data_IF_527082212338
#
_entry.id   IF_527082212338
#
_cell.length_a   1.000
_cell.length_b   1.000
_cell.length_c   1.000
_cell.angle_alpha   90.00
_cell.angle_beta   90.00
_cell.angle_gamma   90.00
#
_symmetry.space_group_name_H-M   'P 1'
#
loop_
_entity.id
_entity.type
_entity.pdbx_description
1 polymer ?
#
# COMPACT_ATOMS: atom_id res chain seq x y z
N UNK A 1 11.61 12.63 0.78
CA UNK A 1 11.92 13.17 -0.42
C UNK A 1 11.03 13.78 -0.66
N UNK A 2 9.15 13.88 -0.86
CA UNK A 2 8.00 14.56 -1.12
C UNK A 2 8.20 15.93 -0.30
N UNK A 3 8.19 15.50 1.34
CA UNK A 3 7.96 16.52 2.19
C UNK A 3 9.17 17.79 2.32
N UNK A 4 10.51 17.38 2.20
CA UNK A 4 11.13 18.55 1.56
C UNK A 4 11.32 19.46 0.76
N UNK A 5 10.20 18.93 -0.46
CA UNK A 5 10.29 20.12 -1.64
C UNK A 5 8.65 20.70 -1.42
N UNK A 6 7.78 20.68 -0.42
CA UNK A 6 6.52 20.88 -0.16
C UNK A 6 5.44 20.59 -0.98
N UNK A 7 6.40 18.84 -1.37
CA UNK A 7 4.85 18.37 -2.04
C UNK A 7 4.37 17.52 -1.10
N UNK A 8 3.12 17.04 -1.45
CA UNK A 8 2.30 16.06 -0.52
C UNK A 8 2.35 14.88 -0.64
N UNK A 9 2.24 13.68 0.71
CA UNK A 9 2.05 12.38 -0.09
C UNK A 9 1.24 11.58 0.04
N UNK A 10 -0.03 10.92 -0.56
CA UNK A 10 -0.97 9.93 -0.19
C UNK A 10 -0.26 8.59 0.07
N UNK A 11 -0.97 8.05 1.36
CA UNK A 11 -0.71 6.85 1.86
C UNK A 11 -2.05 5.72 1.87
N UNK A 12 -2.40 4.92 1.02
CA UNK A 12 -3.28 4.36 0.68
C UNK A 12 -3.15 3.21 1.76
N UNK A 13 -4.43 2.55 2.00
CA UNK A 13 -4.55 1.14 2.45
C UNK A 13 -6.16 0.71 2.18
N UNK A 14 -6.02 -0.83 1.98
CA UNK A 14 -6.98 -1.09 1.43
C UNK A 14 -8.32 -1.26 2.71
N UNK A 15 -8.21 -0.70 3.78
CA UNK A 15 -9.62 -0.90 4.90
C UNK A 15 -9.50 0.16 5.90
N UNK A 16 -10.40 0.82 6.34
CA UNK A 16 -10.45 1.94 7.07
C UNK A 16 -9.83 1.76 8.72
N UNK A 17 -9.92 0.46 8.98
CA UNK A 17 -9.35 -0.04 10.26
C UNK A 17 -7.57 0.07 10.31
N UNK A 18 -7.28 0.09 9.24
CA UNK A 18 -5.98 -0.20 8.91
C UNK A 18 -5.75 1.08 8.12
N UNK A 19 -5.87 2.21 7.42
CA UNK A 19 -6.05 3.62 7.68
C UNK A 19 -6.05 4.62 8.70
N UNK A 20 -6.28 4.14 9.73
CA UNK A 20 -6.98 4.67 11.56
C UNK A 20 -5.64 4.17 11.88
N UNK A 21 -4.86 3.29 11.93
CA UNK A 21 -3.68 2.97 12.49
C UNK A 21 -3.19 3.23 12.39
N UNK A 22 -2.64 3.56 10.54
CA UNK A 22 -1.41 4.19 9.96
C UNK A 22 -1.35 5.57 10.50
N UNK A 23 -2.62 6.40 10.41
CA UNK A 23 -3.08 7.93 10.74
C UNK A 23 -1.84 8.00 12.33
N UNK A 24 -2.30 7.44 12.96
CA UNK A 24 -1.96 7.18 14.51
C UNK A 24 -0.11 7.46 14.19
N UNK A 25 -0.01 6.07 13.96
CA UNK A 25 1.96 5.76 13.62
C UNK A 25 2.52 6.99 13.10
N UNK A 26 1.99 7.28 12.10
CA UNK A 26 2.21 8.59 11.12
C UNK A 26 2.34 9.95 12.04
N UNK A 27 1.57 10.13 12.63
CA UNK A 27 1.21 11.51 13.18
C UNK A 27 2.09 11.53 14.34
N UNK A 28 3.01 10.48 15.30
CA UNK A 28 3.80 10.50 15.95
C UNK A 28 5.11 10.86 15.35
N UNK A 29 5.24 10.85 14.08
CA UNK A 29 6.65 10.76 13.68
C UNK A 29 6.25 12.45 12.46
N UNK A 30 5.18 13.06 12.36
CA UNK A 30 4.84 13.73 11.28
C UNK A 30 4.22 14.90 12.19
N UNK A 31 4.32 16.48 12.31
CA UNK A 31 3.17 16.80 12.27
C UNK A 31 1.92 17.36 11.85
N UNK A 32 2.32 17.43 10.58
CA UNK A 32 1.49 17.57 9.27
C UNK A 32 0.55 16.42 8.59
N UNK A 33 -0.45 16.22 9.53
CA UNK A 33 -1.37 14.58 9.02
C UNK A 33 -2.39 14.70 8.77
N UNK A 34 -3.00 14.38 7.79
CA UNK A 34 -4.48 13.98 7.50
C UNK A 34 -5.03 12.38 7.39
N UNK A 35 -6.22 12.43 8.07
CA UNK A 35 -6.93 11.38 7.27
C UNK A 35 -8.06 11.38 6.25
N UNK A 36 -8.69 10.64 5.93
CA UNK A 36 -9.52 10.68 4.89
C UNK A 36 -10.31 9.03 4.71
N UNK A 37 -11.04 8.72 5.38
CA UNK A 37 -12.11 7.46 5.20
C UNK A 37 -13.37 8.20 4.63
N UNK A 38 -14.29 6.91 4.51
CA UNK A 38 -16.01 7.11 4.32
C UNK A 38 -16.56 7.72 5.28
N UNK A 39 -16.20 7.93 6.27
CA UNK A 39 -16.77 8.96 7.73
C UNK A 39 -16.08 9.61 8.50
N UNK A 40 -14.88 9.64 8.05
CA UNK A 40 -13.42 10.82 8.62
C UNK A 40 -12.79 11.48 7.51
N UNK A 41 -12.77 12.82 7.85
CA UNK A 41 -12.33 13.88 7.14
C UNK A 41 -11.66 14.48 8.21
N UNK A 42 -10.14 14.23 8.57
CA UNK A 42 -9.56 14.97 8.98
C UNK A 42 -8.54 15.93 8.37
N UNK A 43 -8.09 17.10 8.43
CA UNK A 43 -6.94 17.84 7.63
C UNK A 43 -6.56 17.27 6.73
N UNK A 44 -8.13 16.95 5.87
CA UNK A 44 -8.09 16.78 4.65
C UNK A 44 -6.31 17.85 3.31
N UNK A 45 -6.36 18.78 3.72
CA UNK A 45 -4.83 19.58 3.19
C UNK A 45 -3.28 19.15 3.98
N UNK A 46 -3.17 18.52 5.00
CA UNK A 46 -2.19 18.02 5.48
C UNK A 46 -1.04 17.74 4.31
N UNK A 47 0.12 17.82 4.50
CA UNK A 47 1.32 17.25 3.44
C UNK A 47 1.32 15.42 3.42
N UNK A 48 0.43 14.70 4.67
CA UNK A 48 0.61 13.61 4.56
C UNK A 48 -0.93 13.09 4.85
N UNK A 49 -1.35 12.79 4.04
CA UNK A 49 -2.63 12.29 4.09
C UNK A 49 -3.10 10.91 3.93
N UNK A 50 -3.35 10.03 5.29
CA UNK A 50 -3.73 8.57 4.69
C UNK A 50 -5.22 8.63 4.22
N UNK A 51 -5.69 7.79 3.79
CA UNK A 51 -6.82 7.54 2.74
C UNK A 51 -7.00 5.80 2.66
N UNK A 52 -8.16 5.89 2.29
CA UNK A 52 -8.26 4.45 1.74
C UNK A 52 -8.23 4.55 0.16
N UNK A 53 -8.43 3.44 -0.73
CA UNK A 53 -7.97 3.76 -2.22
C UNK A 53 -9.16 4.14 -2.88
N UNK A 54 -10.04 3.60 -2.45
CA UNK A 54 -11.69 4.28 -3.24
C UNK A 54 -12.16 5.72 -2.78
N UNK A 55 -11.20 6.66 -1.85
CA UNK A 55 -11.28 7.61 -2.07
C UNK A 55 -10.75 8.56 -2.84
N UNK A 56 -9.39 7.69 -2.76
CA UNK A 56 -8.23 8.21 -3.88
C UNK A 56 -8.85 8.15 -4.93
N UNK A 57 -9.17 7.25 -5.46
CA UNK A 57 -10.02 6.95 -6.77
C UNK A 57 -11.11 7.95 -7.43
N UNK A 58 -11.90 8.25 -5.73
CA UNK A 58 -12.95 9.17 -6.07
C UNK A 58 -12.56 10.94 -6.45
N UNK A 59 -11.22 11.13 -5.87
CA UNK A 59 -10.46 12.26 -6.15
C UNK A 59 -10.33 12.46 -7.37
N UNK A 60 -9.39 11.27 -7.70
CA UNK A 60 -8.99 11.15 -8.99
C UNK A 60 -10.14 11.42 -10.13
N UNK A 61 -11.05 10.75 -10.04
CA UNK A 61 -12.83 10.86 -11.21
C UNK A 61 -12.88 12.37 -10.89
N UNK A 62 -12.92 12.74 -9.94
CA UNK A 62 -13.54 14.62 -9.57
C UNK A 62 -12.36 15.67 -10.25
N UNK A 63 -11.32 15.24 -10.56
CA UNK A 63 -10.31 16.05 -10.88
C UNK A 63 -9.25 17.06 -9.39
N UNK A 64 -9.82 16.63 -8.51
CA UNK A 64 -9.50 17.00 -7.24
C UNK A 64 -8.14 17.70 -7.38
N UNK A 65 -7.96 19.48 -7.31
CA UNK A 65 -6.46 19.79 -7.11
C UNK A 65 -5.09 19.79 -6.21
N UNK A 66 -5.94 18.76 -5.72
CA UNK A 66 -4.81 18.48 -4.76
C UNK A 66 -3.78 17.28 -5.47
N UNK A 67 -4.37 16.71 -5.98
CA UNK A 67 -3.42 15.74 -7.07
C UNK A 67 -2.54 16.23 -7.48
N UNK A 68 -2.14 17.66 -7.46
CA UNK A 68 -1.68 18.23 -8.65
C UNK A 68 -0.46 18.33 -7.67
N UNK A 69 -0.48 18.98 -6.49
CA UNK A 69 1.15 18.93 -5.69
C UNK A 69 0.92 17.56 -5.41
N UNK A 70 0.50 16.79 -5.40
CA UNK A 70 0.78 15.19 -5.35
C UNK A 70 2.39 14.51 -5.59
N UNK A 71 3.23 14.26 -5.10
CA UNK A 71 4.55 13.59 -5.37
C UNK A 71 4.99 12.02 -5.31
N UNK A 72 4.22 11.57 -4.13
CA UNK A 72 4.21 9.88 -4.14
C UNK A 72 2.70 9.58 -3.63
N UNK A 73 2.56 8.20 -3.92
CA UNK A 73 1.38 7.21 -3.35
C UNK A 73 2.15 6.64 -2.91
N UNK A 74 1.81 5.80 -1.43
CA UNK A 74 2.01 4.67 -0.99
C UNK A 74 1.04 3.89 -1.28
N UNK A 75 1.02 2.56 -1.66
CA UNK A 75 0.18 2.34 -1.67
C UNK A 75 0.39 0.87 -0.71
N UNK A 76 -0.14 0.66 0.70
CA UNK A 76 0.03 -0.76 1.59
C UNK A 76 -0.76 -1.50 1.26
N UNK A 77 -0.11 -2.80 1.67
CA UNK A 77 -1.12 -4.14 1.27
C UNK A 77 -1.42 -3.97 -0.29
N UNK A 78 -0.37 -4.19 -1.10
CA UNK A 78 -0.76 -4.08 -2.26
C UNK A 78 -1.13 -5.22 -2.90
N UNK A 79 -1.01 -6.86 -2.12
CA UNK A 79 -1.68 -7.85 -2.59
C UNK A 79 -3.49 -7.78 -2.69
N UNK A 80 -3.50 -6.95 -2.24
CA UNK A 80 -5.59 -6.64 -2.28
C UNK A 80 -5.60 -6.16 -3.76
N UNK A 81 -4.93 -5.87 -4.51
CA UNK A 81 -5.51 -5.90 -5.97
C UNK A 81 -5.46 -7.07 -6.76
N UNK A 82 -5.44 -7.97 -6.18
CA UNK A 82 -5.49 -9.10 -6.59
C UNK A 82 -7.05 -10.04 -5.90
N UNK A 83 -7.76 -8.80 -5.00
CA UNK A 83 -8.94 -9.23 -4.92
C UNK A 83 -10.18 -9.32 -5.94
N UNK A 84 -10.89 -10.20 -5.34
CA UNK A 84 -12.13 -9.85 -6.71
C UNK A 84 -12.82 -8.71 -6.88
N UNK A 85 -12.87 -8.04 -6.40
CA UNK A 85 -14.02 -7.04 -5.94
C UNK A 85 -13.01 -5.26 -5.17
N UNK A 86 -12.45 -5.84 -5.12
CA UNK A 86 -11.45 -4.18 -4.55
C UNK A 86 -10.38 -4.34 -5.67
N UNK A 87 -9.89 -5.31 -6.39
CA UNK A 87 -8.48 -4.91 -7.76
C UNK A 87 -8.96 -4.31 -8.30
N UNK A 88 -10.08 -3.88 -8.95
CA UNK A 88 -10.75 -3.23 -9.94
C UNK A 88 -10.46 -2.00 -9.17
N UNK A 89 -10.52 -1.75 -7.72
CA UNK A 89 -10.33 -0.01 -7.86
C UNK A 89 -9.03 -0.11 -7.43
N UNK A 90 -7.90 -0.65 -7.09
CA UNK A 90 -6.62 0.05 -7.48
C UNK A 90 -6.07 -0.09 -8.92
N UNK A 91 -6.51 -0.92 -9.93
CA UNK A 91 -6.12 -1.04 -11.14
C UNK A 91 -6.41 0.59 -11.85
N UNK A 92 -8.00 0.97 -11.46
CA UNK A 92 -8.21 2.43 -11.77
C UNK A 92 -7.26 3.40 -11.21
N UNK A 93 -6.83 3.36 -10.02
CA UNK A 93 -6.52 4.42 -9.41
C UNK A 93 -4.96 4.22 -9.66
N UNK A 94 -4.26 3.00 -9.91
CA UNK A 94 -2.90 2.94 -10.73
C UNK A 94 -2.87 4.02 -12.13
N UNK A 95 -3.88 3.65 -12.87
CA UNK A 95 -4.02 3.93 -14.45
C UNK A 95 -4.18 5.48 -14.51
N UNK A 96 -4.90 5.80 -13.54
CA UNK A 96 -5.49 7.22 -13.50
C UNK A 96 -4.68 8.48 -12.81
N UNK A 97 -3.62 7.66 -12.13
CA UNK A 97 -2.79 8.66 -11.47
C UNK A 97 -1.39 9.21 -12.20
N UNK A 98 -1.14 10.72 -12.30
CA UNK A 98 -0.38 11.31 -13.12
C UNK A 98 0.98 10.39 -13.37
N UNK A 99 1.67 10.40 -14.54
CA UNK A 99 2.69 9.53 -14.53
C UNK A 99 3.85 10.54 -13.98
N UNK A 100 3.82 11.74 -13.33
CA UNK A 100 5.15 12.52 -12.95
C UNK A 100 4.87 11.78 -11.23
N UNK A 101 3.81 11.25 -10.65
CA UNK A 101 3.68 10.52 -9.49
C UNK A 101 4.53 9.53 -8.78
N UNK A 102 5.22 9.53 -8.24
CA UNK A 102 6.22 8.39 -7.64
C UNK A 102 5.14 7.17 -7.19
N UNK A 103 5.33 5.99 -7.31
CA UNK A 103 4.30 5.06 -6.77
C UNK A 103 5.60 4.08 -5.94
N UNK A 104 4.33 4.02 -4.49
CA UNK A 104 5.27 2.65 -3.84
C UNK A 104 4.51 1.61 -3.32
N UNK A 105 5.18 0.84 -3.77
CA UNK A 105 3.79 -0.61 -3.19
C UNK A 105 4.70 -1.40 -1.86
N UNK A 106 3.52 -1.47 -0.95
CA UNK A 106 4.17 -2.11 0.04
C UNK A 106 2.96 -3.65 0.13
N UNK A 107 4.09 -4.98 0.28
CA UNK A 107 2.85 -5.78 0.67
C UNK A 107 4.12 -7.12 1.21
N UNK A 108 3.31 -7.95 2.05
CA UNK A 108 3.96 -9.53 2.59
C UNK A 108 3.99 -10.10 1.89
N UNK A 109 2.92 -10.40 1.05
CA UNK A 109 2.70 -11.77 -0.16
C UNK A 109 2.14 -10.94 -1.33
N UNK A 110 3.39 -11.17 -2.04
CA UNK A 110 2.55 -10.90 -3.69
C UNK A 110 3.55 -11.87 -4.09
N UNK A 111 2.92 -13.21 -4.86
CA UNK A 111 3.27 -14.01 -5.64
C UNK A 111 4.08 -14.19 -6.69
N UNK A 112 3.37 -12.97 -7.13
CA UNK A 112 3.82 -12.48 -8.71
C UNK A 112 4.36 -10.91 -8.85
N UNK A 113 5.11 -10.89 -8.41
CA UNK A 113 5.31 -9.43 -7.96
C UNK A 113 6.02 -8.88 -9.48
N UNK A 114 6.69 -9.49 -10.05
CA UNK A 114 7.39 -9.29 -11.16
C UNK A 114 6.49 -9.13 -12.37
N UNK A 115 5.51 -9.85 -12.38
CA UNK A 115 4.65 -9.54 -12.99
C UNK A 115 3.50 -8.45 -13.37
N UNK A 116 3.10 -8.42 -12.12
CA UNK A 116 2.54 -6.78 -11.19
C UNK A 116 3.74 -5.74 -11.18
N UNK A 117 5.14 -5.91 -11.77
CA UNK A 117 5.64 -5.09 -11.70
C UNK A 117 6.11 -4.36 -12.90
N UNK A 118 6.17 -5.67 -13.76
CA UNK A 118 6.02 -5.25 -15.52
C UNK A 118 4.79 -4.72 -15.66
N UNK A 119 3.62 -4.90 -15.15
CA UNK A 119 2.16 -4.40 -15.36
C UNK A 119 2.70 -2.89 -15.44
N UNK A 120 3.01 -2.42 -13.85
CA UNK A 120 2.97 -0.88 -13.58
C UNK A 120 4.02 -0.15 -14.76
N UNK A 121 5.06 -0.67 -14.77
CA UNK A 121 5.94 -0.17 -15.74
C UNK A 121 5.44 -0.24 -16.99
N UNK A 122 5.12 -0.53 -17.48
CA UNK A 122 4.25 -0.42 -19.02
C UNK A 122 2.80 0.32 -18.61
N UNK A 123 1.66 0.22 -17.84
CA UNK A 123 1.25 1.21 -17.24
C UNK A 123 2.02 3.10 -17.79
N UNK A 124 2.89 3.06 -16.81
CA UNK A 124 3.38 3.92 -16.36
C UNK A 124 4.61 4.74 -16.91
N UNK A 125 4.87 3.81 -17.96
CA UNK A 125 6.21 4.14 -19.28
C UNK A 125 7.24 4.51 -18.42
N UNK A 126 7.55 3.48 -16.99
CA UNK A 126 8.71 3.78 -16.21
C UNK A 126 9.35 2.56 -15.78
N UNK A 127 10.59 2.65 -15.33
CA UNK A 127 11.31 1.76 -14.54
C UNK A 127 10.85 1.64 -13.47
N UNK A 128 10.68 -0.01 -12.80
CA UNK A 128 10.04 -0.45 -11.34
C UNK A 128 11.17 -1.00 -10.94
N UNK A 129 11.39 -0.99 -9.77
CA UNK A 129 12.35 -1.52 -9.52
C UNK A 129 11.56 -2.46 -7.96
N UNK A 130 11.94 -3.66 -8.03
CA UNK A 130 11.35 -4.86 -6.96
C UNK A 130 12.34 -5.28 -6.08
N UNK A 131 11.73 -4.82 -4.91
CA UNK A 131 12.81 -5.76 -3.87
C UNK A 131 11.86 -6.13 -3.31
N UNK A 132 13.10 -7.53 -2.86
CA UNK A 132 12.45 -8.65 -2.41
C UNK A 132 13.49 -9.02 -1.05
N UNK A 133 12.33 -9.43 0.03
CA UNK A 133 13.34 -10.51 1.01
C UNK A 133 12.54 -11.77 1.73
N UNK A 134 13.71 -12.24 1.54
CA UNK A 134 13.30 -13.89 2.64
C UNK A 134 13.00 -14.09 4.11
N UNK A 135 13.87 -12.60 4.44
CA UNK A 135 14.05 -12.63 5.63
C UNK A 135 12.56 -12.24 6.95
N UNK A 136 11.88 -13.20 7.27
CA UNK A 136 10.93 -12.64 8.13
C UNK A 136 11.42 -12.54 9.62
N UNK A 137 11.21 -11.35 10.38
CA UNK A 137 11.47 -11.11 11.69
C UNK A 137 11.20 -11.73 12.87
N UNK A 138 9.48 -12.36 12.52
CA UNK A 138 9.25 -13.69 13.21
C UNK A 138 8.91 -14.80 12.13
N UNK A 139 9.51 -16.03 12.49
CA UNK A 139 9.81 -17.32 11.69
C UNK A 139 8.27 -17.98 11.32
N UNK A 140 7.74 -18.18 10.44
CA UNK A 140 6.71 -19.04 10.18
C UNK A 140 6.86 -20.44 10.23
N UNK A 141 6.07 -20.83 11.41
CA UNK A 141 6.28 -22.16 11.49
C UNK A 141 4.60 -23.05 11.39
N UNK A 142 5.12 -23.91 10.80
CA UNK A 142 3.28 -25.02 10.52
C UNK A 142 3.22 -26.06 11.18
N UNK A 143 2.28 -26.29 11.79
CA UNK A 143 1.87 -27.01 12.82
C UNK A 143 0.80 -28.09 12.43
N UNK A 144 0.66 -29.59 12.55
CA UNK A 144 -0.75 -30.23 12.77
C UNK A 144 -1.23 -30.37 14.33
N UNK A 145 -2.20 -29.94 13.95
CA UNK A 145 -2.56 -30.55 15.21
C UNK A 145 -3.54 -31.81 15.63
N UNK A 146 -3.47 -32.62 16.04
CA UNK A 146 -3.75 -34.35 16.30
C UNK A 146 -3.99 -34.69 17.94
N UNK A 147 -5.04 -34.80 18.20
CA UNK A 147 -5.57 -35.47 19.38
C UNK A 147 -5.06 -34.15 20.90
N UNK A 148 -5.60 -33.36 20.72
CA UNK A 148 -4.92 -32.53 21.86
C UNK A 148 -3.68 -31.78 21.49
N UNK A 149 -2.75 -32.37 20.45
CA UNK A 149 -1.23 -32.29 20.62
C UNK A 149 -0.74 -31.08 19.33
N UNK A 150 0.30 -29.93 19.05
CA UNK A 150 0.67 -29.68 18.17
C UNK A 150 1.75 -30.86 17.79
N UNK A 151 2.08 -30.91 16.27
CA UNK A 151 3.26 -31.42 15.94
C UNK A 151 3.53 -30.44 15.00
N UNK A 152 4.88 -30.18 14.95
CA UNK A 152 5.40 -29.67 14.24
C UNK A 152 5.92 -30.33 12.71
N UNK A 153 5.23 -29.56 11.56
CA UNK A 153 5.33 -30.08 10.01
C UNK A 153 6.72 -29.47 9.77
N UNK A 154 6.36 -28.18 9.46
CA UNK A 154 7.69 -27.48 8.63
C UNK A 154 7.99 -25.95 9.42
N UNK A 155 9.13 -25.97 9.45
CA UNK A 155 10.10 -24.52 9.62
C UNK A 155 10.89 -23.92 8.73
N UNK A 156 11.02 -22.90 8.76
CA UNK A 156 11.72 -22.16 7.95
C UNK A 156 13.13 -22.40 7.57
N UNK A 157 13.87 -23.22 8.62
CA UNK A 157 14.96 -24.14 8.01
C UNK A 157 14.78 -25.41 7.31
N UNK A 158 13.86 -25.40 6.77
CA UNK A 158 13.54 -26.55 5.42
C UNK A 158 13.79 -26.24 4.10
N UNK A 159 14.04 -24.96 3.75
CA UNK A 159 14.74 -24.32 2.76
C UNK A 159 16.30 -24.24 2.64
N UNK A 160 17.13 -25.40 2.75
CA UNK A 160 18.31 -25.39 2.26
C UNK A 160 18.12 -26.87 0.86
N UNK A 161 17.68 -26.81 0.17
CA UNK A 161 18.43 -27.54 -0.95
C UNK A 161 17.95 -26.87 -2.35
#
# INVERSE_FOLDING_TARGET
MGLRDNQRVIYTSPIKALSNQKYRDLSEKFKDVGLLTGDVSLNAHASVVVMTTEILRTMLYRGDDTIQDLSVVVFDEAHYVSDAERGVVWEEVIILLPSHINLLFLSATCPNFLDFGDWIGRTKKRTVYAVYTKMRPTPLRHYLYVQGKPFLLMDNKFRSD
#
